data_IF_144309675774
#
_entry.id   IF_144309675774
#
_cell.length_a   1.000
_cell.length_b   1.000
_cell.length_c   1.000
_cell.angle_alpha   90.00
_cell.angle_beta   90.00
_cell.angle_gamma   90.00
#
_symmetry.space_group_name_H-M   'P 1'
#
loop_
_entity.id
_entity.type
_entity.pdbx_description
1 polymer ?
#
# COMPACT_ATOMS: atom_id res chain seq x y z
N UNK A 1 -5.22 -17.28 -6.07
CA UNK A 1 -6.16 -17.08 -7.36
C UNK A 1 -6.49 -15.63 -7.18
N UNK A 2 -7.17 -14.78 -8.62
CA UNK A 2 -7.29 -13.71 -8.00
C UNK A 2 -8.17 -12.85 -7.28
N UNK A 3 -9.10 -13.75 -6.19
CA UNK A 3 -9.93 -13.20 -5.18
C UNK A 3 -8.61 -13.21 -3.80
N UNK A 4 -8.38 -14.19 -3.89
CA UNK A 4 -7.31 -14.15 -2.89
C UNK A 4 -5.95 -12.89 -2.80
N UNK A 5 -5.68 -12.80 -3.91
CA UNK A 5 -4.50 -11.24 -4.53
C UNK A 5 -5.26 -10.30 -4.24
N UNK A 6 -7.04 -10.68 -4.00
CA UNK A 6 -7.54 -8.90 -4.15
C UNK A 6 -7.71 -8.84 -2.61
N UNK A 7 -7.96 -10.09 -1.76
CA UNK A 7 -7.79 -10.12 -0.39
C UNK A 7 -6.56 -10.03 0.28
N UNK A 8 -5.02 -10.05 -0.13
CA UNK A 8 -4.11 -9.50 0.26
C UNK A 8 -3.70 -8.13 0.17
N UNK A 9 -4.50 -7.34 -0.85
CA UNK A 9 -4.35 -6.09 -1.54
C UNK A 9 -5.06 -5.32 -0.62
N UNK A 10 -6.14 -5.47 0.03
CA UNK A 10 -6.64 -4.76 0.79
C UNK A 10 -6.53 -4.95 2.56
N UNK A 11 -6.03 -6.23 2.49
CA UNK A 11 -5.11 -6.03 3.95
C UNK A 11 -3.93 -4.96 4.25
N UNK A 12 -3.22 -5.12 2.52
CA UNK A 12 -1.82 -4.07 2.85
C UNK A 12 -1.92 -2.84 3.03
N UNK A 13 -3.19 -2.55 2.66
CA UNK A 13 -3.81 -1.28 3.07
C UNK A 13 -4.98 -0.34 3.93
N UNK A 14 -5.16 -1.65 4.95
CA UNK A 14 -5.86 -1.42 5.93
C UNK A 14 -5.75 -0.47 6.91
N UNK A 15 -4.38 -0.46 7.19
CA UNK A 15 -3.92 0.56 7.91
C UNK A 15 -3.36 1.86 7.27
N UNK A 16 -3.45 1.90 6.60
CA UNK A 16 -3.33 3.51 5.99
C UNK A 16 -3.57 4.49 6.91
N UNK A 17 -4.61 4.95 7.17
CA UNK A 17 -4.65 5.84 8.22
C UNK A 17 -3.85 6.04 9.58
N UNK A 18 -3.72 4.74 10.08
CA UNK A 18 -3.34 4.92 11.77
C UNK A 18 -1.97 4.92 11.37
N UNK A 19 -0.96 4.38 9.84
CA UNK A 19 0.15 4.71 9.55
C UNK A 19 0.94 6.51 8.71
N UNK A 20 -0.39 6.85 8.45
CA UNK A 20 -0.24 8.24 8.41
C UNK A 20 -0.37 9.25 9.27
N UNK A 21 -1.25 8.42 10.13
CA UNK A 21 -1.16 9.67 11.48
C UNK A 21 0.59 9.05 12.38
N UNK A 22 0.51 7.75 12.39
CA UNK A 22 1.79 7.23 13.01
C UNK A 22 3.56 8.56 12.94
N UNK A 23 3.93 8.73 14.12
CA UNK A 23 5.20 9.66 14.79
C UNK A 23 6.38 9.11 13.44
N UNK A 24 6.12 7.59 12.91
CA UNK A 24 6.71 7.43 11.89
C UNK A 24 6.55 7.36 10.57
N UNK A 25 5.62 7.93 9.84
CA UNK A 25 5.21 8.38 8.73
C UNK A 25 5.66 9.64 8.93
N UNK A 26 4.94 11.01 10.07
CA UNK A 26 4.97 12.10 10.44
C UNK A 26 6.40 12.71 9.87
N UNK A 27 7.46 11.89 10.65
CA UNK A 27 8.38 12.73 10.47
C UNK A 27 9.35 11.56 9.18
N UNK A 28 8.79 10.74 8.48
CA UNK A 28 9.44 10.22 7.57
C UNK A 28 9.82 11.11 6.23
N UNK A 29 11.16 11.03 5.53
CA UNK A 29 11.37 11.94 4.76
C UNK A 29 10.41 11.63 3.64
N UNK A 30 9.97 13.16 2.75
CA UNK A 30 9.59 13.35 2.33
C UNK A 30 9.00 12.34 0.52
N UNK A 31 10.28 11.53 0.20
CA UNK A 31 10.53 10.80 -1.10
C UNK A 31 10.15 9.78 -0.08
N UNK A 32 10.04 9.00 0.86
CA UNK A 32 9.77 7.83 1.62
C UNK A 32 8.15 7.47 1.47
N UNK A 33 7.42 9.15 2.47
CA UNK A 33 6.00 9.88 2.63
C UNK A 33 5.47 9.19 1.01
N UNK A 34 6.07 9.58 -0.02
CA UNK A 34 5.73 9.95 -1.56
C UNK A 34 5.32 8.46 -2.00
N UNK A 35 6.79 7.42 -1.35
CA UNK A 35 6.93 6.04 -2.20
C UNK A 35 5.16 5.63 -1.27
N UNK A 36 5.59 5.80 -0.27
CA UNK A 36 3.99 5.08 0.43
C UNK A 36 3.05 5.01 -0.17
N UNK A 37 2.49 6.50 -0.01
CA UNK A 37 1.42 7.31 -0.80
C UNK A 37 0.94 6.45 -2.05
N UNK A 38 2.20 6.55 -3.24
CA UNK A 38 2.06 6.13 -4.44
C UNK A 38 1.81 4.78 -4.79
N UNK A 39 2.19 4.07 -3.90
CA UNK A 39 1.50 2.65 -3.45
C UNK A 39 0.28 2.37 -2.77
N UNK A 40 -0.35 2.89 -2.08
CA UNK A 40 -1.64 3.15 -1.61
C UNK A 40 -2.73 3.39 -2.58
N UNK A 41 -2.06 4.49 -3.43
CA UNK A 41 -2.85 5.00 -4.30
C UNK A 41 -3.28 4.33 -5.54
N UNK A 42 -2.13 3.35 -5.90
CA UNK A 42 -2.30 2.31 -6.71
C UNK A 42 -3.22 0.81 -6.21
N UNK A 43 -2.61 0.62 -4.73
CA UNK A 43 -3.70 -0.18 -4.48
C UNK A 43 -5.15 -0.03 -4.52
N UNK A 44 -5.56 1.29 -3.94
CA UNK A 44 -6.86 1.72 -4.02
C UNK A 44 -7.73 1.78 -5.46
N UNK A 45 -6.45 2.26 -6.34
CA UNK A 45 -7.22 2.42 -7.89
C UNK A 45 -7.81 0.80 -8.37
N UNK A 46 -6.82 0.21 -7.88
CA UNK A 46 -7.58 -1.71 -8.51
C UNK A 46 -8.82 -2.06 -7.33
N UNK A 47 -8.47 -1.91 -6.03
CA UNK A 47 -9.51 -2.43 -5.21
C UNK A 47 -10.93 -1.32 -5.89
N UNK A 48 -11.02 -0.40 -6.02
CA UNK A 48 -12.17 0.37 -6.58
C UNK A 48 -12.53 -0.06 -8.29
N UNK A 49 -11.57 -0.84 -8.73
CA UNK A 49 -12.07 -1.58 -10.07
C UNK A 49 -12.70 -2.59 -10.16
N UNK A 50 -14.05 -2.20 -10.11
CA UNK A 50 -15.45 -2.94 -9.94
C UNK A 50 -15.17 -4.29 -10.78
N UNK A 51 -14.79 -4.55 -12.17
CA UNK A 51 -14.29 -5.61 -13.17
C UNK A 51 -13.11 -4.98 -13.88
N UNK A 52 -12.00 -5.58 -13.89
CA UNK A 52 -10.91 -5.56 -14.85
C UNK A 52 -10.71 -7.08 -15.45
N UNK A 53 -11.23 -7.05 -16.32
CA UNK A 53 -10.84 -8.46 -17.17
C UNK A 53 -9.49 -8.72 -17.39
N UNK A 54 -8.84 -7.91 -17.32
CA UNK A 54 -7.07 -7.97 -17.91
C UNK A 54 -5.83 -7.98 -16.16
N UNK A 55 -7.38 -8.02 -14.66
CA UNK A 55 -6.05 -8.29 -13.33
C UNK A 55 -5.51 -9.28 -13.33
N UNK A 56 -4.34 -9.31 -13.74
CA UNK A 56 -3.52 -10.42 -13.23
C UNK A 56 -3.26 -10.71 -11.65
N UNK A 57 -3.18 -11.72 -11.36
CA UNK A 57 -3.31 -12.06 -9.84
C UNK A 57 -1.84 -11.55 -9.23
N UNK A 58 -0.85 -11.95 -9.94
CA UNK A 58 0.66 -11.84 -9.39
C UNK A 58 1.18 -10.15 -9.80
N UNK A 59 0.26 -9.29 -10.40
CA UNK A 59 0.49 -7.93 -10.56
C UNK A 59 -0.10 -7.49 -9.32
N UNK A 60 -1.27 -8.02 -8.91
CA UNK A 60 -1.85 -7.35 -7.38
C UNK A 60 -0.85 -7.80 -6.03
N UNK A 61 -0.76 -9.13 -6.31
CA UNK A 61 0.14 -9.53 -4.73
C UNK A 61 1.26 -8.67 -4.98
N UNK A 62 2.03 -8.53 -6.52
CA UNK A 62 2.92 -7.51 -6.23
C UNK A 62 3.12 -5.74 -5.75
N UNK A 63 2.17 -5.35 -5.78
CA UNK A 63 0.92 -4.24 -5.21
C UNK A 63 0.61 -4.28 -4.00
N UNK A 64 0.28 -5.36 -3.30
CA UNK A 64 0.46 -5.98 -1.70
C UNK A 64 2.13 -5.82 -1.38
N UNK A 65 2.79 -6.29 -1.85
CA UNK A 65 3.99 -6.05 -1.20
C UNK A 65 4.60 -4.75 -1.37
N UNK A 66 4.75 -4.04 -2.31
CA UNK A 66 4.99 -2.64 -2.44
C UNK A 66 4.68 -1.90 -1.75
N UNK A 67 3.19 -1.90 -0.88
CA UNK A 67 2.97 -0.93 -0.22
C UNK A 67 3.15 -1.15 1.44
N UNK A 68 3.49 -3.13 1.35
CA UNK A 68 4.14 -2.93 2.68
C UNK A 68 5.65 -2.73 2.68
N UNK A 69 6.77 -3.08 1.19
CA UNK A 69 7.68 -2.45 1.72
C UNK A 69 7.88 -1.20 1.94
N UNK A 70 7.23 0.10 0.96
CA UNK A 70 6.98 1.19 1.26
C UNK A 70 6.74 1.63 2.63
N UNK A 71 5.59 1.27 3.51
CA UNK A 71 5.14 1.42 4.55
C UNK A 71 6.55 0.72 5.90
N UNK A 72 7.47 -0.01 5.01
CA UNK A 72 8.80 -0.40 6.18
C UNK A 72 9.36 0.61 6.21
N UNK A 73 9.88 0.94 4.86
CA UNK A 73 10.66 2.27 4.52
C UNK A 73 10.19 3.24 5.21
N UNK A 74 9.38 3.81 5.61
CA UNK A 74 9.21 5.13 6.34
C UNK A 74 10.33 4.89 7.67
N UNK A 75 11.08 6.31 7.83
CA UNK A 75 11.89 6.70 8.24
C UNK A 75 12.19 7.64 8.98
N UNK A 76 10.71 7.87 9.84
CA UNK A 76 10.61 8.92 10.93
C UNK A 76 10.83 7.96 12.31
N UNK A 77 11.93 8.38 12.90
CA UNK A 77 12.25 7.58 14.40
C UNK A 77 11.10 7.64 15.15
N UNK A 78 10.67 6.74 16.06
CA UNK A 78 10.02 6.96 17.51
C UNK A 78 10.26 8.08 18.04
N UNK A 79 10.77 9.28 18.37
CA UNK A 79 10.90 9.81 19.18
C UNK A 79 10.24 9.40 20.56
#
# INVERSE_FOLDING_TARGET
TLNTAMGALRTSIQNDNTTKTSQNYLDASDSNKNNYNTAVNNANGVINATNNPNMDANAINGMANQVNTTKAALNGAQN
#
